data_IF_824429931993
#
_entry.id   IF_824429931993
#
_cell.length_a   1.000
_cell.length_b   1.000
_cell.length_c   1.000
_cell.angle_alpha   90.00
_cell.angle_beta   90.00
_cell.angle_gamma   90.00
#
_symmetry.space_group_name_H-M   'P 1'
#
loop_
_entity.id
_entity.type
_entity.pdbx_description
1 polymer ?
#
# COMPACT_ATOMS: atom_id res chain seq x y z
N UNK A 1 -5.86 -10.43 12.49
CA UNK A 1 -6.13 -9.10 12.34
C UNK A 1 -7.45 -8.26 11.80
N UNK A 2 -7.70 -7.46 12.45
CA UNK A 2 -8.96 -6.53 12.38
C UNK A 2 -9.03 -5.68 11.75
N UNK A 3 -8.09 -5.79 11.06
CA UNK A 3 -7.87 -4.78 10.25
C UNK A 3 -7.74 -4.91 8.48
N UNK A 4 -8.11 -4.26 7.62
CA UNK A 4 -7.93 -4.63 6.51
C UNK A 4 -6.14 -3.93 5.99
N UNK A 5 -6.00 -4.91 4.89
CA UNK A 5 -4.73 -4.41 4.49
C UNK A 5 -4.62 -3.82 3.09
N UNK A 6 -3.89 -3.23 2.79
CA UNK A 6 -4.42 -2.11 1.38
C UNK A 6 -2.55 -2.18 1.07
N UNK A 7 -2.87 -2.88 -0.43
CA UNK A 7 -1.15 -2.70 -0.94
C UNK A 7 -1.20 -2.14 -2.33
N UNK A 8 -0.03 -1.18 -2.72
CA UNK A 8 0.21 -0.39 -4.28
C UNK A 8 1.77 -1.04 -4.58
N UNK A 9 1.92 -1.48 -5.47
CA UNK A 9 3.29 -2.05 -6.07
C UNK A 9 3.62 -1.49 -7.17
N UNK A 10 4.41 -1.02 -6.83
CA UNK A 10 5.15 0.51 -7.98
C UNK A 10 6.65 -0.39 -8.73
N UNK A 11 6.87 0.87 -9.88
CA UNK A 11 8.67 0.46 -10.37
C UNK A 11 8.46 1.54 -9.63
N UNK A 12 10.15 1.24 -9.19
CA UNK A 12 10.96 2.14 -8.50
C UNK A 12 10.32 2.55 -7.36
N UNK A 13 11.73 3.10 -6.10
CA UNK A 13 11.18 4.11 -4.95
C UNK A 13 10.71 5.03 -5.38
N UNK A 14 10.75 6.26 -6.22
CA UNK A 14 10.41 7.49 -6.41
C UNK A 14 8.50 7.24 -6.02
N UNK A 15 8.10 6.56 -6.90
CA UNK A 15 7.09 5.81 -7.57
C UNK A 15 6.25 5.45 -5.96
N UNK A 16 6.76 4.42 -5.12
CA UNK A 16 6.30 3.79 -4.20
C UNK A 16 6.60 5.35 -2.95
N UNK A 17 7.28 5.73 -2.93
CA UNK A 17 7.27 6.96 -2.07
C UNK A 17 6.25 8.03 -2.59
N UNK A 18 5.80 8.50 -3.39
CA UNK A 18 3.93 9.24 -3.85
C UNK A 18 3.67 8.51 -3.73
N UNK A 19 3.52 6.68 -3.61
CA UNK A 19 1.95 6.66 -3.17
C UNK A 19 1.55 5.71 -1.73
N UNK A 20 2.88 6.13 -0.78
CA UNK A 20 2.71 6.17 0.69
C UNK A 20 2.15 7.55 1.07
N UNK A 21 2.60 8.23 0.19
CA UNK A 21 2.15 9.80 0.62
C UNK A 21 0.88 9.86 0.45
N UNK A 22 0.47 9.78 -0.89
CA UNK A 22 -1.25 9.89 -1.02
C UNK A 22 -2.09 8.73 -0.54
N UNK A 23 -1.59 7.72 0.06
CA UNK A 23 -2.34 6.71 0.73
C UNK A 23 -2.55 7.71 1.94
N UNK A 24 -1.11 8.04 2.99
CA UNK A 24 -1.56 8.21 4.21
C UNK A 24 -2.82 9.47 4.36
N UNK A 25 -2.44 10.64 3.27
CA UNK A 25 -2.96 11.83 3.15
C UNK A 25 -4.58 11.51 2.79
N UNK A 26 -4.80 10.60 2.14
CA UNK A 26 -6.29 10.14 1.60
C UNK A 26 -7.06 9.66 2.33
N UNK A 27 -6.80 9.05 3.42
CA UNK A 27 -7.37 8.19 4.62
C UNK A 27 -6.96 8.05 5.65
N UNK A 28 -7.67 8.14 6.88
CA UNK A 28 -6.85 7.60 7.76
C UNK A 28 -6.54 6.16 8.00
N UNK A 29 -5.36 5.59 7.36
CA UNK A 29 -4.76 4.35 7.59
C UNK A 29 -2.92 4.44 8.13
N UNK A 30 -2.56 3.58 8.71
CA UNK A 30 -1.49 3.42 9.27
C UNK A 30 -0.61 2.56 7.99
N UNK A 31 0.51 3.34 7.67
CA UNK A 31 1.73 3.12 6.83
C UNK A 31 2.50 1.65 7.81
N UNK A 32 2.78 0.62 6.63
CA UNK A 32 3.23 -0.44 7.33
C UNK A 32 4.89 -0.54 7.48
N UNK A 33 4.75 0.14 5.84
CA UNK A 33 6.03 -0.41 5.36
C UNK A 33 5.93 0.27 4.13
N UNK A 34 7.72 -0.70 3.99
CA UNK A 34 7.43 -0.70 2.16
C UNK A 34 8.70 -2.66 1.93
N UNK A 35 8.37 -2.83 0.85
CA UNK A 35 9.02 -4.06 0.76
C UNK A 35 9.86 -3.79 -0.62
N UNK A 36 11.26 -3.73 -1.34
CA UNK A 36 12.11 -4.25 -2.38
C UNK A 36 11.58 -5.74 -2.95
N UNK A 37 10.80 -5.93 -3.82
CA UNK A 37 10.82 -7.43 -4.22
C UNK A 37 11.84 -7.73 -4.88
N UNK A 38 12.65 -6.84 -5.56
CA UNK A 38 13.36 -7.13 -7.16
C UNK A 38 12.99 -6.58 -8.29
N UNK A 39 14.00 -6.46 -9.24
CA UNK A 39 13.35 -5.96 -10.28
C UNK A 39 13.23 -4.16 -10.80
N UNK A 40 13.69 -3.66 -9.32
CA UNK A 40 12.91 -2.15 -9.77
C UNK A 40 11.54 -2.21 -8.69
N UNK A 41 11.07 -3.43 -8.31
CA UNK A 41 9.10 -3.29 -7.56
C UNK A 41 9.13 -2.77 -6.25
N UNK A 42 8.68 -2.32 -5.79
CA UNK A 42 8.75 -1.86 -4.39
C UNK A 42 7.51 -1.83 -4.28
N UNK A 43 6.62 -2.57 -3.02
CA UNK A 43 5.73 -2.55 -2.56
C UNK A 43 5.41 -1.72 -1.02
N UNK A 44 4.36 -0.84 -1.11
CA UNK A 44 3.97 0.04 0.05
C UNK A 44 2.83 -0.07 0.38
N UNK A 45 2.78 -0.62 2.00
CA UNK A 45 1.59 -0.78 2.73
C UNK A 45 0.89 -0.88 3.46
N UNK A 46 -0.89 -0.21 3.83
CA UNK A 46 -1.54 0.66 4.63
C UNK A 46 -2.33 -0.68 5.42
N UNK A 47 -2.74 -0.32 6.67
CA UNK A 47 -3.37 -1.03 6.98
C UNK A 47 -4.56 0.21 8.00
N UNK A 48 -6.31 -0.25 8.29
CA UNK A 48 -6.93 0.27 9.08
C UNK A 48 -8.00 -0.31 8.32
N UNK A 49 -9.21 0.77 8.54
CA UNK A 49 -10.74 0.31 7.91
C UNK A 49 -10.67 -0.06 7.22
N UNK A 50 -11.71 -0.78 6.60
CA UNK A 50 -12.01 -1.74 4.85
C UNK A 50 -12.42 -0.26 4.14
N UNK A 51 -12.71 0.79 4.60
CA UNK A 51 -13.38 1.66 3.70
C UNK A 51 -12.30 2.75 3.79
N UNK A 52 -11.29 2.90 4.99
CA UNK A 52 -10.19 4.04 4.79
C UNK A 52 -9.54 2.87 3.87
N UNK A 53 -9.28 2.08 3.44
CA UNK A 53 -7.76 1.60 2.79
C UNK A 53 -8.07 1.19 1.23
N UNK A 54 -9.41 1.35 1.41
CA UNK A 54 -9.68 1.16 -0.48
C UNK A 54 -9.79 2.72 -0.87
N UNK A 55 -10.15 3.37 -0.57
CA UNK A 55 -10.11 5.11 -0.82
C UNK A 55 -8.28 5.42 -0.34
N UNK A 56 -7.62 4.44 0.48
CA UNK A 56 -6.19 4.97 0.48
C UNK A 56 -5.73 4.58 -0.94
N UNK A 57 -6.08 3.43 -0.69
CA UNK A 57 -5.27 2.15 -2.08
C UNK A 57 -5.68 3.02 -3.47
N UNK A 58 -6.79 3.54 -3.48
CA UNK A 58 -7.28 4.01 -4.87
C UNK A 58 -6.21 5.25 -4.82
N UNK A 59 -6.57 6.06 -3.61
CA UNK A 59 -5.75 7.36 -4.21
C UNK A 59 -4.20 7.37 -4.66
N UNK A 60 -3.40 6.43 -3.61
CA UNK A 60 -2.18 6.12 -3.88
C UNK A 60 -1.60 5.15 -5.29
N UNK A 61 -2.66 4.73 -5.76
CA UNK A 61 -2.65 4.06 -7.36
C UNK A 61 -2.82 5.47 -8.43
N UNK A 62 -3.97 6.19 -7.98
CA UNK A 62 -3.89 7.44 -9.10
C UNK A 62 -2.86 8.28 -9.15
N UNK A 63 -2.45 8.45 -8.03
CA UNK A 63 -1.00 9.20 -7.93
C UNK A 63 0.34 8.86 -8.54
N UNK A 64 0.28 7.25 -8.44
CA UNK A 64 1.09 7.08 -9.36
C UNK A 64 0.99 6.67 -10.90
N UNK A 65 -0.08 6.44 -11.28
CA UNK A 65 -0.83 6.14 -12.17
C UNK A 65 -0.11 7.13 -13.05
N UNK A 66 -0.62 8.55 -13.04
CA UNK A 66 0.47 9.73 -13.41
C UNK A 66 1.37 10.01 -13.70
N UNK A 67 2.32 9.10 -13.20
CA UNK A 67 3.96 8.80 -13.70
C UNK A 67 3.70 7.32 -14.17
N UNK A 68 3.27 6.82 -14.43
CA UNK A 68 2.91 5.67 -15.19
C UNK A 68 3.47 4.49 -14.46
N UNK A 69 3.73 3.97 -13.30
CA UNK A 69 4.83 3.32 -12.62
C UNK A 69 3.74 2.47 -11.94
N UNK A 70 2.49 2.69 -11.43
CA UNK A 70 1.43 1.63 -10.77
C UNK A 70 1.91 0.33 -11.77
N UNK A 71 1.21 -0.71 -10.90
CA UNK A 71 2.12 -2.11 -11.18
C UNK A 71 0.91 -2.96 -10.77
N UNK A 72 0.62 -2.89 -9.68
CA UNK A 72 -0.65 -3.84 -8.86
C UNK A 72 -1.37 -3.10 -7.70
N UNK A 73 -2.36 -2.82 -7.65
CA UNK A 73 -3.15 -2.84 -6.44
C UNK A 73 -3.60 -3.41 -6.07
N UNK A 74 -3.95 -3.40 -4.69
CA UNK A 74 -4.72 -4.68 -3.72
C UNK A 74 -5.57 -4.05 -2.40
N UNK A 75 -6.32 -4.57 -2.03
CA UNK A 75 -7.08 -4.88 -0.56
C UNK A 75 -7.28 -6.35 -0.39
N UNK A 76 -6.76 -6.72 0.92
CA UNK A 76 -7.28 -7.58 1.70
C UNK A 76 -8.14 -7.09 2.91
N UNK A 77 -9.62 -7.54 2.99
CA UNK A 77 -10.58 -6.72 3.52
C UNK A 77 -10.09 -7.55 5.14
N UNK A 78 -10.02 -8.35 5.40
CA UNK A 78 -10.02 -8.97 6.40
C UNK A 78 -8.93 -10.34 6.40
N UNK A 79 -7.41 -9.66 6.45
CA UNK A 79 -6.12 -11.11 6.29
C UNK A 79 -6.46 -11.66 7.39
N UNK A 80 -5.88 -12.95 7.41
CA UNK A 80 -5.97 -13.58 8.57
C UNK A 80 -5.03 -13.36 9.22
N UNK A 81 -4.95 -13.45 10.72
CA UNK A 81 -4.00 -13.34 11.33
C UNK A 81 -2.16 -13.45 11.58
N UNK A 82 -2.23 -14.72 11.05
CA UNK A 82 -0.70 -15.18 10.16
C UNK A 82 -0.37 -14.36 9.44
N UNK A 83 -1.00 -13.62 8.51
CA UNK A 83 -0.31 -12.34 7.18
C UNK A 83 0.44 -11.49 8.12
N UNK A 84 0.05 -11.52 9.27
CA UNK A 84 1.13 -10.62 10.18
C UNK A 84 2.60 -11.00 10.10
N UNK A 85 2.72 -11.82 10.35
CA UNK A 85 4.23 -13.13 9.96
C UNK A 85 4.85 -12.12 8.46
N UNK A 86 4.07 -11.98 7.60
CA UNK A 86 4.91 -11.65 6.11
C UNK A 86 4.75 -9.92 6.18
N UNK A 87 4.46 -8.97 7.11
CA UNK A 87 4.32 -7.58 6.59
C UNK A 87 5.80 -7.05 7.18
N UNK A 88 6.01 -6.57 6.83
CA UNK A 88 7.31 -5.29 7.19
C UNK A 88 6.86 -4.63 8.42
N UNK A 89 7.84 -4.49 9.13
CA UNK A 89 8.56 -4.13 10.55
C UNK A 89 8.53 -2.60 10.29
N UNK A 90 7.90 -1.82 10.94
CA UNK A 90 8.54 -0.28 10.46
C UNK A 90 9.18 0.07 12.08
#
# INVERSE_FOLDING_TARGET
>A
MNEALGMVETRGLVAAIEAADAMVKAANVTLIGSEKIGSGLVSVMVRGDVGAVKAAVEAGGAATSRLGEVIATHVIPRPHTDVDKLLPSI
#
